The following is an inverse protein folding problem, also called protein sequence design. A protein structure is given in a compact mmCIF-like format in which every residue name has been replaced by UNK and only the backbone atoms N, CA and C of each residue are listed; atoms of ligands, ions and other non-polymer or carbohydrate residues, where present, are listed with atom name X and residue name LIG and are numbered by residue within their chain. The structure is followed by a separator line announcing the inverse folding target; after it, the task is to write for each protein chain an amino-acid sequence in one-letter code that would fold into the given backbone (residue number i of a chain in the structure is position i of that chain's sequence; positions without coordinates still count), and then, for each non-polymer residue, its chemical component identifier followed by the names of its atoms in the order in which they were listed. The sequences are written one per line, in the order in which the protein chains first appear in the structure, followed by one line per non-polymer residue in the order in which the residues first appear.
data_IF_378991893824
#
_entry.id   IF_378991893824
#
_cell.length_a   1.000
_cell.length_b   1.000
_cell.length_c   1.000
_cell.angle_alpha   90.00
_cell.angle_beta   90.00
_cell.angle_gamma   90.00
#
_symmetry.space_group_name_H-M   'P 1'
#
loop_
_entity.id
_entity.type
_entity.pdbx_description
1 polymer ?
#
# COMPACT_ATOMS: atom_id res chain seq x y z
N UNK A 1 -38.58 15.07 34.44
CA UNK A 1 -38.59 14.86 33.32
C UNK A 1 -38.39 15.73 32.25
N UNK A 2 -36.94 17.24 32.49
CA UNK A 2 -35.61 17.81 31.42
C UNK A 2 -34.84 17.05 30.83
N UNK A 3 -34.46 16.50 32.30
CA UNK A 3 -32.76 15.81 31.75
C UNK A 3 -32.72 14.70 30.29
N UNK A 4 -34.02 13.92 30.66
CA UNK A 4 -33.59 12.79 29.54
C UNK A 4 -33.50 13.32 27.93
N UNK A 5 -34.49 14.94 27.46
CA UNK A 5 -34.27 15.32 26.19
C UNK A 5 -32.77 16.18 25.92
N UNK A 6 -31.74 16.17 26.93
CA UNK A 6 -30.55 16.76 26.73
C UNK A 6 -29.85 15.79 26.14
N UNK A 7 -30.13 14.23 26.55
CA UNK A 7 -28.85 13.27 26.47
C UNK A 7 -29.36 12.82 25.06
N UNK A 8 -30.51 12.99 24.56
CA UNK A 8 -30.97 12.19 23.08
C UNK A 8 -30.04 13.28 21.73
N UNK A 9 -30.07 14.39 22.58
CA UNK A 9 -29.95 15.70 21.19
C UNK A 9 -28.25 16.15 21.21
N UNK A 10 -27.23 15.51 22.28
CA UNK A 10 -25.89 15.31 22.22
C UNK A 10 -25.55 14.02 21.38
N UNK A 11 -26.37 13.37 21.19
CA UNK A 11 -25.62 11.63 21.34
C UNK A 11 -25.76 12.10 19.59
N UNK A 12 -27.19 12.27 18.87
CA UNK A 12 -27.52 12.77 17.19
C UNK A 12 -26.36 13.72 16.82
N UNK A 13 -25.64 14.84 17.86
CA UNK A 13 -25.26 16.09 16.74
C UNK A 13 -24.08 14.90 16.68
N UNK A 14 -23.32 14.28 17.57
CA UNK A 14 -21.86 13.55 17.77
C UNK A 14 -21.83 12.31 16.05
N UNK A 15 -23.40 11.55 16.21
CA UNK A 15 -23.55 10.73 15.44
C UNK A 15 -23.45 11.35 13.91
N UNK A 16 -24.09 12.56 13.66
CA UNK A 16 -24.04 13.34 12.28
C UNK A 16 -22.82 14.13 12.10
N UNK A 17 -21.83 14.64 13.22
CA UNK A 17 -20.26 15.17 12.88
C UNK A 17 -19.67 14.06 12.16
N UNK A 18 -19.73 12.82 13.11
CA UNK A 18 -18.96 11.62 12.51
C UNK A 18 -19.03 11.51 11.03
N UNK A 19 -20.19 11.35 10.89
CA UNK A 19 -20.90 10.99 9.38
C UNK A 19 -20.46 11.79 8.22
N UNK A 20 -19.88 12.78 8.79
CA UNK A 20 -19.79 14.38 7.64
C UNK A 20 -18.20 14.46 7.45
N UNK A 21 -17.63 13.18 8.57
CA UNK A 21 -15.96 13.55 8.11
C UNK A 21 -15.66 12.41 7.04
N UNK A 22 -16.37 11.28 7.05
CA UNK A 22 -15.88 10.39 6.49
C UNK A 22 -15.72 11.05 4.81
N UNK A 23 -16.48 11.51 4.08
CA UNK A 23 -16.63 12.03 2.84
C UNK A 23 -15.49 13.48 2.74
N UNK A 24 -15.59 14.23 3.42
CA UNK A 24 -14.15 15.17 3.78
C UNK A 24 -12.65 14.35 4.10
N UNK A 25 -12.78 13.05 4.57
CA UNK A 25 -11.45 12.65 4.65
C UNK A 25 -10.97 11.72 3.24
N UNK A 26 -11.98 11.20 2.51
CA UNK A 26 -12.04 10.90 1.27
C UNK A 26 -11.42 11.78 0.01
N UNK A 27 -12.17 12.85 -0.02
CA UNK A 27 -11.56 13.80 -0.89
C UNK A 27 -10.47 14.31 -0.58
N UNK A 28 -9.70 14.24 1.02
CA UNK A 28 -8.73 14.97 0.90
C UNK A 28 -7.32 13.49 1.03
N UNK A 29 -7.78 12.89 1.11
CA UNK A 29 -7.02 11.67 0.52
C UNK A 29 -6.61 11.38 -1.05
N UNK A 30 -8.01 11.42 -1.66
CA UNK A 30 -8.09 11.59 -3.15
C UNK A 30 -6.94 12.97 -3.79
N UNK A 31 -7.23 13.76 -2.91
CA UNK A 31 -6.25 14.83 -3.84
C UNK A 31 -5.13 14.64 -3.02
N UNK A 32 -4.21 14.30 -1.96
CA UNK A 32 -3.00 13.79 -1.39
C UNK A 32 -2.29 12.91 -2.63
N UNK A 33 -3.57 11.42 -2.75
CA UNK A 33 -2.85 10.72 -3.69
C UNK A 33 -2.23 10.95 -5.25
N UNK A 34 -3.69 12.27 -5.81
CA UNK A 34 -3.32 12.59 -6.66
C UNK A 34 -1.79 13.97 -6.86
N UNK A 35 -1.81 14.40 -5.92
CA UNK A 35 -0.51 15.12 -5.96
C UNK A 35 1.00 13.96 -5.89
N UNK A 36 0.92 12.47 -5.22
CA UNK A 36 1.64 11.61 -5.35
C UNK A 36 1.88 10.64 -6.37
N UNK A 37 0.91 10.88 -7.38
CA UNK A 37 0.39 9.98 -8.63
C UNK A 37 1.77 11.22 -9.38
N UNK A 38 1.12 12.41 -9.41
CA UNK A 38 1.89 13.34 -10.24
C UNK A 38 3.12 13.75 -9.51
N UNK A 39 3.36 13.52 -8.51
CA UNK A 39 5.02 13.90 -8.22
C UNK A 39 6.02 12.46 -8.77
N UNK A 40 5.43 11.31 -8.99
CA UNK A 40 6.01 9.96 -9.08
C UNK A 40 5.96 9.69 -10.36
N UNK A 41 5.33 10.58 -11.15
CA UNK A 41 5.27 10.09 -12.57
C UNK A 41 6.00 11.84 -13.62
N UNK A 42 6.19 12.55 -12.25
CA UNK A 42 7.34 13.70 -13.05
C UNK A 42 8.85 13.47 -12.59
N UNK A 43 9.25 12.22 -11.42
CA UNK A 43 10.11 12.10 -11.67
C UNK A 43 11.24 12.13 -12.59
N UNK A 44 12.35 12.62 -12.78
CA UNK A 44 13.49 12.10 -14.04
C UNK A 44 13.90 10.86 -13.43
N UNK A 45 14.34 10.31 -12.18
CA UNK A 45 14.78 9.27 -12.20
C UNK A 45 13.40 7.98 -11.72
N UNK A 46 13.67 6.60 -12.53
CA UNK A 46 12.89 5.82 -12.33
C UNK A 46 12.33 5.37 -10.86
N UNK A 47 13.66 4.92 -10.58
CA UNK A 47 13.87 5.05 -9.20
C UNK A 47 14.61 5.48 -8.53
N UNK A 48 14.99 5.93 -6.79
CA UNK A 48 14.93 6.62 -6.49
C UNK A 48 16.96 6.90 -6.59
N UNK A 49 17.08 4.93 -6.83
CA UNK A 49 18.73 5.05 -6.90
C UNK A 49 19.13 5.44 -8.13
N UNK A 50 18.52 5.67 -8.74
CA UNK A 50 19.22 6.12 -10.28
C UNK A 50 19.19 7.89 -9.99
N UNK A 51 20.73 8.16 -10.34
CA UNK A 51 21.22 9.45 -9.76
C UNK A 51 21.42 9.97 -8.26
N UNK A 52 21.34 8.63 -7.61
CA UNK A 52 21.62 8.77 -6.13
C UNK A 52 22.81 7.79 -5.83
N UNK A 53 24.01 8.09 -6.07
CA UNK A 53 25.11 7.50 -5.59
C UNK A 53 24.91 7.11 -4.07
N UNK A 54 24.61 7.71 -3.23
CA UNK A 54 24.58 7.57 -2.02
C UNK A 54 23.99 6.36 -1.69
N UNK A 55 22.27 6.49 -2.15
CA UNK A 55 21.21 5.05 -2.01
C UNK A 55 21.99 4.13 -2.50
N UNK A 56 22.18 4.10 -3.87
CA UNK A 56 22.68 2.70 -4.47
C UNK A 56 23.66 2.49 -3.73
N UNK A 57 24.93 2.91 -2.80
CA UNK A 57 25.58 2.53 -2.33
C UNK A 57 24.98 1.50 -0.97
N UNK A 58 23.83 2.10 -0.15
CA UNK A 58 23.62 2.01 0.61
C UNK A 58 22.67 0.31 0.52
N UNK A 59 21.90 0.49 -0.78
CA UNK A 59 21.15 -0.73 -1.53
C UNK A 59 21.88 -1.83 -2.14
N UNK A 60 23.14 -1.61 -2.62
CA UNK A 60 24.28 -2.48 -3.44
C UNK A 60 24.94 -2.90 -2.66
N UNK A 61 25.98 -1.67 -2.20
CA UNK A 61 27.52 -2.41 -1.46
C UNK A 61 26.80 -2.53 0.71
N UNK A 62 26.40 -1.83 0.88
CA UNK A 62 25.70 -2.45 2.06
C UNK A 62 24.73 -2.99 2.33
N UNK A 63 23.82 -3.32 1.08
CA UNK A 63 22.65 -4.84 0.94
C UNK A 63 21.44 -4.35 1.88
N UNK A 64 21.36 -2.87 2.02
CA UNK A 64 20.35 -2.30 2.90
C UNK A 64 19.12 -2.21 2.32
N UNK A 65 18.03 -2.50 3.58
CA UNK A 65 16.75 -1.98 2.83
C UNK A 65 16.47 -0.67 3.45
N UNK A 66 16.48 0.57 2.57
CA UNK A 66 16.21 2.14 3.03
C UNK A 66 14.76 2.76 2.93
N UNK A 67 14.41 3.19 3.68
CA UNK A 67 12.78 3.62 4.26
C UNK A 67 13.00 5.14 4.03
N UNK A 68 12.03 6.07 3.39
CA UNK A 68 12.22 7.33 3.50
C UNK A 68 10.73 7.94 3.27
N UNK A 69 10.98 9.03 3.93
CA UNK A 69 9.63 10.12 4.16
C UNK A 69 9.34 10.67 2.94
N UNK A 70 8.21 10.11 1.85
CA UNK A 70 8.25 10.04 0.58
C UNK A 70 7.46 12.00 0.63
N UNK A 71 7.33 12.64 1.41
CA UNK A 71 6.63 14.19 1.75
C UNK A 71 6.97 14.43 2.80
N UNK A 72 8.14 14.52 3.70
CA UNK A 72 8.88 15.58 4.80
C UNK A 72 7.99 15.14 6.27
N UNK A 73 6.90 14.39 6.30
CA UNK A 73 6.54 14.05 7.54
C UNK A 73 5.32 13.11 7.56
N UNK A 74 5.51 12.09 8.69
CA UNK A 74 4.12 11.34 8.77
C UNK A 74 3.85 11.40 10.41
N UNK A 75 2.94 11.11 10.91
CA UNK A 75 1.57 11.13 9.53
C UNK A 75 0.76 12.65 9.01
N UNK A 76 0.46 12.45 7.87
CA UNK A 76 -0.31 13.72 7.67
C UNK A 76 -1.87 13.63 7.99
N UNK A 77 -2.18 14.57 8.76
CA UNK A 77 -3.36 14.63 9.64
C UNK A 77 -4.70 14.97 8.54
N UNK A 78 -5.58 14.36 7.93
CA UNK A 78 -6.77 14.42 7.62
C UNK A 78 -7.74 14.17 8.33
N UNK A 79 -9.17 15.35 7.70
CA UNK A 79 -10.18 15.19 8.52
C UNK A 79 -10.67 14.05 8.95
N UNK A 80 -10.68 13.92 10.42
CA UNK A 80 -11.06 12.38 10.82
C UNK A 80 -9.91 11.19 10.41
N UNK A 81 -8.50 11.33 9.89
CA UNK A 81 -7.98 10.18 9.75
C UNK A 81 -6.45 10.79 10.09
N UNK A 82 -5.36 9.86 9.62
CA UNK A 82 -4.23 9.97 9.48
C UNK A 82 -3.52 9.50 8.60
N UNK A 83 -2.42 9.95 7.43
CA UNK A 83 -1.83 9.39 6.32
C UNK A 83 -1.29 9.37 6.43
N UNK A 84 -0.46 8.16 6.15
CA UNK A 84 1.46 7.63 5.99
C UNK A 84 1.59 7.43 4.83
N UNK A 85 2.81 8.11 4.29
CA UNK A 85 3.19 7.79 3.02
C UNK A 85 4.96 7.80 3.10
N UNK A 86 5.07 6.19 2.80
CA UNK A 86 6.69 5.83 3.13
C UNK A 86 7.33 5.53 1.71
N UNK A 87 8.67 5.41 1.33
CA UNK A 87 9.01 5.25 0.13
C UNK A 87 10.19 4.04 0.34
N UNK A 88 10.26 2.64 0.33
CA UNK A 88 11.12 1.78 0.47
C UNK A 88 12.37 1.45 -0.89
N UNK A 89 12.94 0.95 -0.43
CA UNK A 89 14.03 0.50 -1.21
C UNK A 89 14.58 -0.30 -0.93
N UNK A 90 15.12 -1.29 -2.27
CA UNK A 90 15.99 -2.56 -2.07
C UNK A 90 16.36 -2.97 -3.50
N UNK A 91 18.03 -3.37 -3.10
CA UNK A 91 18.18 -4.35 -4.60
C UNK A 91 18.40 -5.41 -4.30
N UNK A 92 17.84 -6.20 -5.53
CA UNK A 92 17.60 -7.84 -5.26
C UNK A 92 19.20 -8.53 -6.02
N UNK A 93 20.04 -8.77 -5.97
CA UNK A 93 21.54 -9.16 -6.47
C UNK A 93 20.85 -10.51 -7.25
N UNK A 94 21.14 -10.41 -8.26
CA UNK A 94 21.01 -12.01 -9.45
C UNK A 94 19.40 -12.35 -9.79
N UNK A 95 18.51 -10.94 -8.81
CA UNK A 95 17.35 -11.13 -9.47
C UNK A 95 17.00 -10.79 -10.58
N UNK A 96 15.81 -11.65 -11.68
CA UNK A 96 15.93 -10.92 -12.93
C UNK A 96 14.21 -10.34 -12.89
N UNK A 97 13.90 -9.35 -13.83
CA UNK A 97 12.70 -8.78 -13.87
C UNK A 97 10.96 -9.54 -13.80
N UNK A 98 10.96 -10.66 -15.03
CA UNK A 98 10.38 -11.62 -15.24
C UNK A 98 10.06 -12.42 -13.84
N UNK A 99 11.23 -12.86 -13.26
CA UNK A 99 10.99 -13.97 -11.95
C UNK A 99 10.40 -13.28 -11.03
N UNK A 100 10.78 -11.70 -10.75
CA UNK A 100 10.00 -11.03 -9.46
C UNK A 100 8.70 -10.77 -9.87
N UNK A 101 8.57 -10.26 -11.09
CA UNK A 101 7.28 -9.91 -11.50
C UNK A 101 6.29 -11.53 -11.77
N UNK A 102 6.56 -12.28 -12.22
CA UNK A 102 5.95 -13.56 -12.05
C UNK A 102 5.57 -13.98 -10.50
N UNK A 103 6.76 -14.00 -9.69
CA UNK A 103 6.22 -14.21 -8.15
C UNK A 103 5.33 -13.78 -7.78
N UNK A 104 5.67 -11.76 -8.16
CA UNK A 104 4.37 -11.44 -7.38
C UNK A 104 2.80 -11.36 -8.06
N UNK A 105 2.84 -11.37 -9.26
CA UNK A 105 1.56 -11.83 -9.62
C UNK A 105 0.69 -13.19 -9.65
N UNK A 106 1.67 -13.89 -8.61
CA UNK A 106 1.50 -15.11 -8.31
C UNK A 106 0.36 -14.84 -6.78
N UNK A 107 -1.09 -14.46 -7.33
CA UNK A 107 -1.75 -13.49 -5.87
C UNK A 107 -2.59 -14.92 -4.64
N UNK A 108 -2.52 -15.98 -5.66
CA UNK A 108 -3.08 -17.08 -4.99
C UNK A 108 -2.02 -17.72 -3.42
N UNK A 109 -0.67 -17.63 -3.55
CA UNK A 109 0.29 -18.08 -2.63
C UNK A 109 1.23 -17.10 -2.27
N UNK A 110 0.55 -15.52 -1.96
CA UNK A 110 0.76 -14.72 -1.69
C UNK A 110 1.80 -14.83 -0.17
N UNK A 111 1.14 -15.42 0.57
CA UNK A 111 1.55 -16.10 2.04
C UNK A 111 2.67 -16.81 1.77
N UNK A 112 2.38 -17.36 0.94
CA UNK A 112 4.58 -18.42 0.89
C UNK A 112 5.48 -17.39 0.91
N UNK A 113 5.27 -16.11 -0.12
CA UNK A 113 6.52 -15.25 -0.25
C UNK A 113 6.67 -13.85 0.75
N UNK A 114 5.58 -13.50 1.68
CA UNK A 114 5.26 -13.04 2.40
C UNK A 114 4.49 -13.49 3.91
N UNK A 115 5.33 -14.10 4.29
CA UNK A 115 4.35 -14.97 5.90
C UNK A 115 4.77 -14.55 6.64
N UNK A 116 5.34 -13.71 7.51
CA UNK A 116 5.50 -12.64 8.34
C UNK A 116 3.87 -11.88 8.62
N UNK A 117 3.73 -11.64 6.91
CA UNK A 117 2.61 -10.51 6.67
C UNK A 117 1.43 -10.60 6.18
N UNK A 118 1.14 -12.05 5.40
CA UNK A 118 -0.05 -12.05 4.91
C UNK A 118 -0.39 -13.89 5.38
N UNK A 119 -1.38 -13.82 6.01
CA UNK A 119 -2.28 -15.26 5.88
C UNK A 119 -2.51 -16.30 4.90
N UNK A 120 -3.33 -15.35 4.39
CA UNK A 120 -4.09 -15.88 2.96
C UNK A 120 -4.51 -14.92 2.06
N UNK A 121 -4.46 -15.23 0.95
CA UNK A 121 -4.28 -14.53 -0.29
C UNK A 121 -5.31 -15.49 -1.78
N UNK A 122 -5.96 -14.56 -2.32
CA UNK A 122 -6.76 -15.01 -3.58
C UNK A 122 -6.84 -14.24 -4.51
N UNK A 123 -6.96 -14.88 -5.71
CA UNK A 123 -6.91 -14.02 -7.15
C UNK A 123 -8.31 -14.28 -7.27
N UNK A 124 -9.11 -13.20 -7.65
CA UNK A 124 -10.64 -13.22 -7.77
C UNK A 124 -10.66 -12.61 -9.39
N UNK A 125 -10.52 -11.65 -10.01
CA UNK A 125 -10.66 -12.04 -11.31
C UNK A 125 -9.41 -11.39 -11.94
N UNK A 126 -9.24 -11.08 -13.20
CA UNK A 126 -8.41 -10.86 -14.34
C UNK A 126 -8.54 -10.11 -15.76
N UNK A 127 -8.20 -9.31 -15.91
CA UNK A 127 -8.32 -8.64 -17.71
C UNK A 127 -6.81 -8.71 -17.95
N UNK A 128 -6.83 -9.85 -19.42
CA UNK A 128 -5.46 -9.51 -20.08
C UNK A 128 -4.15 -9.72 -19.17
N UNK A 129 -3.39 -9.00 -19.30
CA UNK A 129 -2.25 -9.88 -18.76
C UNK A 129 -1.76 -8.80 -17.47
N UNK A 130 -2.42 -7.67 -17.32
CA UNK A 130 -2.22 -6.20 -16.65
C UNK A 130 -2.69 -5.83 -15.76
N UNK A 131 -4.06 -6.44 -15.77
CA UNK A 131 -4.75 -6.01 -14.58
C UNK A 131 -5.83 -7.20 -13.87
N UNK A 132 -5.41 -7.23 -12.39
CA UNK A 132 -5.72 -7.74 -11.90
C UNK A 132 -6.98 -7.53 -10.75
N UNK A 133 -7.39 -8.19 -9.57
CA UNK A 133 -8.03 -8.12 -8.64
C UNK A 133 -8.11 -9.23 -7.66
N UNK A 134 -7.29 -9.11 -6.50
CA UNK A 134 -7.31 -9.73 -5.47
C UNK A 134 -7.65 -9.52 -3.89
N UNK A 135 -8.30 -10.58 -2.85
CA UNK A 135 -8.30 -10.44 -1.85
C UNK A 135 -6.99 -10.98 -0.61
N UNK A 136 -6.75 -10.22 -0.03
CA UNK A 136 -5.40 -10.91 1.41
C UNK A 136 -5.77 -10.54 2.56
N UNK A 137 -5.75 -11.43 3.32
CA UNK A 137 -5.29 -11.14 5.00
C UNK A 137 -4.10 -10.82 5.55
N UNK A 138 -4.25 -9.64 5.91
CA UNK A 138 -2.81 -9.35 6.81
C UNK A 138 -3.07 -9.85 7.98
N UNK A 139 -1.70 -10.14 8.83
CA UNK A 139 -1.56 -10.19 10.35
C UNK A 139 -1.53 -8.99 10.87
N UNK A 140 -1.24 -8.01 10.45
CA UNK A 140 -0.43 -6.80 11.25
C UNK A 140 -1.10 -5.66 10.86
N UNK A 141 -1.22 -4.66 11.40
CA UNK A 141 -1.20 -4.47 12.76
C UNK A 141 -2.50 -4.81 13.30
N UNK A 142 -3.25 -5.36 12.56
CA UNK A 142 -4.33 -6.36 13.23
C UNK A 142 -4.49 -7.30 12.36
N UNK A 143 -5.41 -8.25 12.45
CA UNK A 143 -6.11 -9.03 11.42
C UNK A 143 -7.16 -8.42 10.23
N UNK A 144 -6.78 -7.80 9.36
CA UNK A 144 -7.84 -7.18 8.05
C UNK A 144 -7.46 -7.97 6.47
N UNK A 145 -8.60 -8.11 6.57
CA UNK A 145 -8.68 -8.54 5.13
C UNK A 145 -8.73 -7.38 4.19
N UNK A 146 -8.43 -7.20 3.15
CA UNK A 146 -8.06 -6.60 2.04
C UNK A 146 -7.89 -6.47 0.56
N UNK A 147 -9.25 -6.09 -0.10
CA UNK A 147 -9.69 -6.30 -1.69
C UNK A 147 -8.96 -5.31 -2.12
N UNK A 148 -8.02 -5.75 -3.14
CA UNK A 148 -7.34 -4.70 -4.05
C UNK A 148 -7.30 -4.76 -5.54
N UNK A 149 -7.30 -3.95 -6.75
CA UNK A 149 -7.26 -3.70 -8.07
C UNK A 149 -6.13 -3.24 -8.24
N UNK A 150 -5.14 -4.01 -9.07
CA UNK A 150 -3.80 -4.16 -9.63
C UNK A 150 -3.68 -3.74 -10.59
N UNK A 151 -3.09 -3.23 -11.39
CA UNK A 151 -2.74 -2.48 -12.59
C UNK A 151 -0.91 -2.39 -12.60
N UNK A 152 -0.57 -3.73 -13.68
CA UNK A 152 0.61 -3.28 -14.02
C UNK A 152 1.38 -3.15 -14.88
N UNK A 153 1.92 -2.40 -15.44
CA UNK A 153 2.71 -1.92 -17.03
C UNK A 153 4.38 -2.07 -17.00
N UNK A 154 4.31 -2.64 -18.10
CA UNK A 154 5.70 -2.99 -18.90
C UNK A 154 5.94 -1.69 -19.93
N UNK A 155 7.20 -0.64 -19.35
CA UNK A 155 7.61 0.61 -19.72
C UNK A 155 8.59 -0.17 -20.98
N UNK A 156 9.79 -1.14 -20.59
CA UNK A 156 10.50 -1.25 -21.65
C UNK A 156 10.88 -2.76 -20.82
N UNK A 157 12.18 -3.04 -21.71
CA UNK A 157 12.55 -4.79 -21.67
C UNK A 157 13.35 -4.43 -19.88
N UNK A 158 13.32 -3.64 -19.27
CA UNK A 158 13.96 -3.38 -17.77
C UNK A 158 13.18 -2.74 -17.19
N UNK A 159 11.85 -2.26 -17.36
CA UNK A 159 11.09 -1.55 -16.26
C UNK A 159 10.00 -1.66 -16.36
N UNK A 160 9.26 -2.35 -14.95
CA UNK A 160 8.37 -2.23 -15.17
C UNK A 160 7.69 -1.33 -13.55
N UNK A 161 6.24 -0.83 -14.10
CA UNK A 161 5.63 -0.65 -12.70
C UNK A 161 4.21 -1.40 -12.10
N UNK A 162 3.85 -1.05 -10.81
CA UNK A 162 2.47 -1.57 -10.58
C UNK A 162 1.90 -0.66 -9.63
N UNK A 163 0.55 -0.56 -9.75
CA UNK A 163 -0.30 0.46 -9.04
C UNK A 163 -1.52 -0.27 -8.31
N UNK A 164 -1.73 -0.50 -6.97
CA UNK A 164 -2.08 -1.39 -6.39
C UNK A 164 -2.97 -0.33 -5.40
N UNK A 165 -4.56 -0.44 -5.32
CA UNK A 165 -5.30 0.31 -5.27
C UNK A 165 -6.46 -0.67 -4.20
N UNK A 166 -6.47 -0.23 -2.81
CA UNK A 166 -7.40 -1.00 -2.01
C UNK A 166 -8.75 -0.96 -2.53
N UNK A 167 -9.82 -1.59 -2.95
CA UNK A 167 -11.31 -1.19 -2.78
C UNK A 167 -11.96 -1.39 -1.70
N UNK A 168 -11.84 -2.45 -0.70
CA UNK A 168 -11.90 -2.95 0.39
C UNK A 168 -11.16 -3.30 1.61
N UNK A 169 -11.48 -2.88 2.72
CA UNK A 169 -10.56 -2.75 3.94
C UNK A 169 -11.32 -2.81 4.98
N UNK A 170 -11.35 -4.81 5.83
CA UNK A 170 -12.34 -4.46 7.34
C UNK A 170 -11.62 -5.45 7.82
N UNK A 171 -11.64 -5.21 9.10
CA UNK A 171 -11.08 -5.00 10.31
C UNK A 171 -11.82 -6.88 11.05
N UNK A 172 -11.21 -8.15 11.15
CA UNK A 172 -11.85 -9.18 11.76
C UNK A 172 -12.22 -9.04 12.69
N UNK A 173 -13.78 -8.97 13.12
CA UNK A 173 -13.78 -9.06 14.56
C UNK A 173 -14.30 -7.30 14.81
N UNK A 174 -13.84 -6.52 16.10
CA UNK A 174 -14.18 -5.46 16.39
C UNK A 174 -13.10 -4.51 15.10
N UNK A 175 -13.95 -3.76 14.67
CA UNK A 175 -13.68 -2.43 14.14
C UNK A 175 -12.69 -1.29 14.46
N UNK A 176 -11.42 -0.94 14.67
CA UNK A 176 -10.58 0.14 14.97
C UNK A 176 -10.27 0.85 14.66
N UNK A 177 -10.80 0.87 13.08
CA UNK A 177 -9.97 1.73 11.91
C UNK A 177 -8.55 2.13 11.86
N UNK A 178 -7.71 0.53 12.55
CA UNK A 178 -6.59 0.76 11.96
C UNK A 178 -5.36 1.12 10.06
N UNK A 179 -6.33 0.31 9.61
CA UNK A 179 -6.51 0.31 8.28
C UNK A 179 -7.85 0.65 7.57
N UNK A 180 -7.65 1.61 6.71
CA UNK A 180 -8.91 2.51 5.84
C UNK A 180 -8.92 2.31 4.60
N UNK A 181 -7.79 2.62 4.28
CA UNK A 181 -6.55 2.71 2.88
C UNK A 181 -5.79 2.20 2.39
N UNK A 182 -5.22 1.51 1.54
CA UNK A 182 -3.66 0.82 1.46
C UNK A 182 -3.28 0.64 0.12
N UNK A 183 -2.86 1.97 -0.91
CA UNK A 183 -2.53 2.05 -1.91
C UNK A 183 -0.75 1.87 -2.12
N UNK A 184 -0.47 1.26 -3.01
CA UNK A 184 0.78 0.91 -3.25
C UNK A 184 1.25 1.59 -4.56
N UNK A 185 2.30 1.43 -4.97
CA UNK A 185 3.18 2.36 -6.01
C UNK A 185 4.18 1.46 -6.17
N UNK A 186 4.71 1.01 -7.45
CA UNK A 186 5.77 -0.31 -7.15
C UNK A 186 6.42 0.12 -8.58
N UNK A 187 8.14 -0.18 -8.37
CA UNK A 187 8.65 0.01 -9.68
C UNK A 187 10.11 -0.39 -9.44
N UNK A 188 10.32 -1.47 -10.39
CA UNK A 188 11.31 -2.68 -10.74
C UNK A 188 12.15 -2.27 -12.04
N UNK A 189 13.56 -2.35 -11.60
CA UNK A 189 14.28 -1.27 -12.84
C UNK A 189 15.17 -2.82 -12.72
N UNK A 190 15.17 -3.78 -13.72
CA UNK A 190 16.65 -4.55 -14.37
C UNK A 190 17.91 -3.90 -14.51
N UNK A 191 19.12 -4.08 -13.80
CA UNK A 191 20.85 -3.95 -14.31
C UNK A 191 21.21 -5.40 -14.45
N UNK A 192 22.21 -4.84 -15.09
CA UNK A 192 22.90 -6.38 -15.08
C UNK A 192 23.30 -7.49 -14.23
N UNK A 193 23.12 -6.64 -12.63
CA UNK A 193 23.71 -7.10 -11.72
C UNK A 193 22.56 -7.84 -10.47
N UNK A 194 21.07 -7.71 -11.51
CA UNK A 194 19.91 -7.66 -10.19
C UNK A 194 18.65 -6.45 -10.85
N UNK A 195 17.81 -6.37 -9.53
CA UNK A 195 16.62 -5.90 -9.41
C UNK A 195 16.94 -4.75 -8.15
N UNK A 196 16.44 -2.96 -8.87
CA UNK A 196 16.18 -2.28 -8.17
C UNK A 196 14.56 -2.43 -7.96
N UNK A 197 14.42 -1.96 -6.60
CA UNK A 197 12.79 -2.64 -6.38
C UNK A 197 12.41 -1.48 -5.26
N UNK A 198 11.33 -0.76 -5.89
CA UNK A 198 10.97 1.06 -5.02
C UNK A 198 9.68 0.40 -4.69
N UNK A 199 9.20 0.66 -3.34
CA UNK A 199 7.68 0.73 -3.06
C UNK A 199 7.73 2.00 -2.75
N UNK A 200 6.32 2.54 -2.77
CA UNK A 200 5.67 3.68 -2.12
C UNK A 200 4.10 3.54 -1.64
N UNK A 201 3.64 3.53 -0.47
CA UNK A 201 2.82 3.04 0.69
C UNK A 201 2.15 4.56 0.84
N UNK A 202 0.90 4.62 0.86
CA UNK A 202 0.15 5.43 1.07
C UNK A 202 -0.97 4.61 2.06
N UNK A 203 -1.41 5.03 3.16
CA UNK A 203 -2.15 4.03 4.29
C UNK A 203 -2.72 5.39 5.23
N UNK A 204 -4.03 5.22 5.41
CA UNK A 204 -4.88 5.72 5.85
C UNK A 204 -5.51 4.77 7.18
N UNK A 205 -5.27 5.78 8.34
CA UNK A 205 -6.24 5.37 9.20
C UNK A 205 -7.10 5.92 10.51
N UNK A 206 -8.16 5.77 11.11
CA UNK A 206 -8.75 6.26 11.73
C UNK A 206 -7.67 7.64 12.60
N UNK A 207 -8.62 8.86 12.83
CA UNK A 207 -7.98 9.74 14.22
C UNK A 207 -8.19 8.35 15.70
N UNK A 208 -6.82 8.14 15.81
CA UNK A 208 -6.56 7.68 17.80
C UNK A 208 -6.20 9.12 18.51
N UNK A 209 -7.16 8.85 19.33
CA UNK A 209 -7.12 9.86 20.67
C UNK A 209 -5.59 10.14 21.12
N UNK A 210 -5.28 10.69 22.07
CA UNK A 210 -3.53 11.19 22.21
C UNK A 210 -3.37 9.75 23.00
N UNK A 211 -4.34 9.10 24.27
CA UNK A 211 -4.32 8.08 24.68
C UNK A 211 -3.93 6.80 24.09
N UNK A 212 -4.85 6.54 23.39
CA UNK A 212 -4.90 5.44 22.63
C UNK A 212 -3.57 5.81 21.55
N UNK A 213 -2.73 6.82 20.75
CA UNK A 213 -1.82 6.94 20.20
C UNK A 213 -0.48 6.41 21.34
N UNK A 214 -0.46 6.69 22.47
CA UNK A 214 0.53 6.48 23.34
C UNK A 214 0.79 4.98 23.29
N UNK A 215 -0.67 4.46 23.87
CA UNK A 215 -0.58 2.88 23.87
C UNK A 215 -0.43 1.83 22.49
N UNK A 216 -0.87 2.95 21.35
CA UNK A 216 -1.55 2.33 20.47
C UNK A 216 0.05 1.74 19.63
N UNK A 217 0.94 3.02 19.56
CA UNK A 217 2.48 2.79 18.79
C UNK A 217 3.16 1.50 19.38
N UNK A 218 2.94 1.62 20.97
CA UNK A 218 3.91 0.88 21.73
C UNK A 218 3.37 -0.69 21.72
N UNK A 219 2.61 -0.68 21.55
CA UNK A 219 0.96 -1.98 22.19
C UNK A 219 0.95 -2.77 20.63
N UNK A 220 0.93 -2.29 19.66
CA UNK A 220 0.05 -2.60 18.55
C UNK A 220 1.04 -2.77 17.33
N UNK A 221 2.32 -2.40 17.29
CA UNK A 221 3.22 -2.29 16.40
C UNK A 221 2.82 -1.73 15.02
N UNK A 222 2.05 -0.55 14.88
CA UNK A 222 1.12 -0.29 13.91
C UNK A 222 2.57 0.46 13.23
N UNK A 223 3.51 0.45 12.84
CA UNK A 223 4.76 0.78 12.21
C UNK A 223 4.55 0.78 10.74
N UNK A 224 4.16 1.66 9.92
CA UNK A 224 3.92 1.17 8.26
C UNK A 224 5.45 1.16 7.60
N UNK A 225 6.56 2.00 8.09
CA UNK A 225 7.60 2.11 7.51
C UNK A 225 8.46 0.30 7.72
N UNK A 226 7.83 -0.01 9.61
CA UNK A 226 8.66 -1.37 9.74
C UNK A 226 7.74 -2.46 8.70
N UNK A 227 6.34 -2.39 8.61
CA UNK A 227 5.52 -3.11 7.46
C UNK A 227 6.39 -3.02 6.04
N UNK A 228 6.92 -2.07 5.66
CA UNK A 228 7.20 -1.93 4.38
C UNK A 228 8.68 -2.51 4.30
N UNK A 229 9.81 -2.33 5.24
CA UNK A 229 10.57 -2.98 5.34
C UNK A 229 10.46 -4.80 5.73
N UNK A 230 9.99 -5.18 6.38
CA UNK A 230 9.24 -6.32 6.33
C UNK A 230 8.67 -7.09 5.06
N UNK A 231 7.82 -6.81 4.50
CA UNK A 231 7.63 -6.68 2.49
C UNK A 231 8.78 -6.96 1.39
N UNK A 232 9.81 -5.81 1.97
CA UNK A 232 11.04 -5.52 0.66
C UNK A 232 11.86 -6.97 1.17
N UNK A 233 12.09 -7.11 2.48
CA UNK A 233 13.18 -8.23 2.86
C UNK A 233 12.23 -9.63 2.63
N UNK A 234 11.23 -9.99 2.79
CA UNK A 234 10.32 -11.32 2.38
C UNK A 234 10.52 -11.53 0.88
N UNK A 235 10.25 -10.28 0.45
CA UNK A 235 10.35 -10.34 -1.42
C UNK A 235 11.28 -10.87 -1.59
N UNK A 236 12.54 -10.25 -1.28
CA UNK A 236 14.26 -10.18 -1.77
C UNK A 236 14.45 -12.00 -1.58
N UNK A 237 14.18 -12.20 0.00
CA UNK A 237 14.49 -13.85 0.42
C UNK A 237 13.68 -14.54 -0.24
N UNK A 238 12.44 -14.40 -0.78
CA UNK A 238 11.45 -15.10 -1.51
C UNK A 238 11.65 -15.50 -3.42
N UNK A 239 12.21 -14.33 -3.41
CA UNK A 239 12.97 -14.56 -4.98
C UNK A 239 13.79 -15.06 -5.31
N UNK A 240 14.91 -15.04 -4.06
CA UNK A 240 16.30 -15.70 -4.03
C UNK A 240 16.46 -16.74 -3.52
N UNK A 241 15.19 -17.66 -2.91
CA UNK A 241 15.07 -19.15 -3.03
C UNK A 241 15.40 -19.76 -3.79
N UNK A 242 16.61 -21.00 -3.66
CA UNK A 242 17.00 -21.97 -4.50
C UNK A 242 15.32 -22.95 -5.04
N UNK A 243 15.31 -22.87 -6.55
CA UNK A 243 14.43 -23.94 -6.28
C UNK A 243 12.65 -23.46 -7.03
N UNK A 244 12.45 -21.73 -6.53
CA UNK A 244 11.52 -21.30 -6.61
C UNK A 244 10.70 -21.73 -8.03
N UNK A 245 9.60 -21.81 -7.83
CA UNK A 245 8.41 -22.35 -8.64
C UNK A 245 7.57 -21.67 -8.71
N UNK A 246 7.45 -21.05 -9.65
CA UNK A 246 6.22 -20.23 -10.02
C UNK A 246 5.06 -20.77 -10.68
N UNK A 247 3.44 -20.97 -10.29
CA UNK A 247 2.27 -21.71 -10.82
C UNK A 247 2.34 -20.94 -12.17
N UNK A 248 1.45 -21.29 -12.76
CA UNK A 248 1.22 -20.76 -14.20
C UNK A 248 -0.41 -19.79 -13.81
N UNK A 249 -0.67 -19.03 -13.93
CA UNK A 249 -1.94 -18.26 -13.48
C UNK A 249 -3.04 -18.98 -13.51
N UNK A 250 -4.32 -19.38 -13.40
CA UNK A 250 -5.45 -20.05 -13.22
C UNK A 250 -6.04 -19.93 -14.72
N UNK A 251 -6.50 -20.54 -15.02
CA UNK A 251 -7.40 -20.68 -16.44
C UNK A 251 -8.60 -20.13 -15.52
N UNK A 252 -9.67 -19.78 -16.55
CA UNK A 252 -10.90 -19.49 -16.78
C UNK A 252 -11.26 -18.64 -15.37
N UNK A 253 -10.61 -17.72 -15.03
CA UNK A 253 -11.10 -16.45 -13.99
C UNK A 253 -11.83 -15.84 -14.87
N UNK A 254 -12.92 -15.42 -14.52
CA UNK A 254 -13.48 -13.80 -14.72
C UNK A 254 -12.38 -12.50 -14.51
N UNK A 255 -13.22 -12.16 -16.05
CA UNK A 255 -12.50 -10.53 -16.22
C UNK A 255 -12.96 -9.71 -15.60
N UNK A 256 -12.10 -9.07 -14.84
CA UNK A 256 -12.57 -7.90 -14.05
C UNK A 256 -13.18 -6.53 -14.81
N UNK A 257 -14.10 -5.68 -13.94
CA UNK A 257 -14.52 -4.32 -14.69
C UNK A 257 -13.70 -3.88 -14.94
N UNK A 258 -14.14 -2.72 -15.07
CA UNK A 258 -13.15 -1.26 -14.88
C UNK A 258 -11.75 -1.15 -14.06
N UNK A 259 -10.35 -1.18 -13.95
CA UNK A 259 -9.57 -0.42 -13.21
C UNK A 259 -10.06 0.46 -12.38
N UNK A 260 -10.11 0.15 -10.97
CA UNK A 260 -10.03 1.66 -9.77
C UNK A 260 -9.11 2.17 -10.23
N UNK A 261 -9.43 3.69 -9.77
CA UNK A 261 -8.76 4.72 -9.71
C UNK A 261 -8.83 5.65 -8.85
N UNK A 262 -7.68 5.89 -7.75
CA UNK A 262 -8.36 7.30 -7.00
C UNK A 262 -9.13 7.86 -7.83
N UNK A 263 -10.20 8.57 -7.07
CA UNK A 263 -10.64 9.55 -7.33
C UNK A 263 -10.33 10.77 -7.56
N UNK A 264 -10.92 12.10 -8.17
CA UNK A 264 -10.22 13.15 -8.95
C UNK A 264 -9.90 14.42 -7.42
N UNK A 265 -8.94 15.09 -7.16
CA UNK A 265 -9.42 16.31 -6.81
C UNK A 265 -10.16 17.11 -6.65
N UNK A 266 -11.37 17.15 -6.66
CA UNK A 266 -12.52 18.35 -6.65
C UNK A 266 -11.54 19.94 -6.54
N UNK A 267 -11.32 20.48 -7.38
CA UNK A 267 -10.67 21.65 -6.95
C UNK A 267 -12.44 22.62 -6.62
N UNK A 268 -12.37 23.25 -4.99
CA UNK A 268 -13.87 23.29 -4.92
C UNK A 268 -13.43 25.37 -5.76
N UNK A 269 -13.92 25.58 -6.77
CA UNK A 269 -14.18 26.92 -7.42
C UNK A 269 -14.94 27.34 -6.46
N UNK A 270 -14.39 27.92 -5.17
CA UNK A 270 -15.03 29.35 -4.63
C UNK A 270 -15.44 30.31 -5.79
N UNK A 271 -16.69 30.27 -6.02
CA UNK A 271 -18.08 31.33 -6.28
C UNK A 271 -17.92 32.36 -4.77
#
# INVERSE_FOLDING_TARGET
MKLAKLSLGLALAVALCAQQSQPQTQREFDCYVQAAEARMDSRPAFVLAEGNPALDNQLVRDKSIQTILANGANPHKLSGGQLYDWIGAVFIPGATLEKLAGMLQDYDHRANYFPETISTSKLLCRTGKDHFRYTMRMKEPAVIDVESDVVWERLDSHRYRCRSYSTKTSEVGKDHGYLRQLYSYWRFAEVAKGVYVEAETITVSDEFGAMTRALGSMLMGINPEKSLKHSLGSMRESVLKPGLQIPALPDGLPECGAAVRPGGCATSSAR
#
